data_IF_566371201720
#
_entry.id   IF_566371201720
#
_cell.length_a   1.000
_cell.length_b   1.000
_cell.length_c   1.000
_cell.angle_alpha   90.00
_cell.angle_beta   90.00
_cell.angle_gamma   90.00
#
_symmetry.space_group_name_H-M   'P 1'
#
loop_
_entity.id
_entity.type
_entity.pdbx_description
1 polymer ?
#
# COMPACT_ATOMS: atom_id res chain seq x y z
N UNK A 1 -17.11 -9.07 3.13
CA UNK A 1 -16.96 -8.56 4.02
C UNK A 1 -16.23 -9.42 4.89
N UNK A 2 -14.50 -9.03 4.51
CA UNK A 2 -13.34 -9.32 5.60
C UNK A 2 -13.21 -9.05 6.92
N UNK A 3 -13.81 -10.11 7.67
CA UNK A 3 -13.72 -9.63 9.14
C UNK A 3 -12.26 -9.11 9.51
N UNK A 4 -12.16 -8.34 9.62
CA UNK A 4 -10.83 -7.64 10.38
C UNK A 4 -11.45 -8.50 12.21
N UNK A 5 -9.66 -8.81 12.70
CA UNK A 5 -10.24 -9.78 13.86
C UNK A 5 -10.55 -8.70 14.67
N UNK A 6 -10.46 -7.61 14.64
CA UNK A 6 -10.64 -6.23 15.48
C UNK A 6 -12.20 -6.26 15.20
N UNK A 7 -13.16 -6.13 13.81
CA UNK A 7 -14.41 -6.13 13.78
C UNK A 7 -15.38 -7.38 14.38
N UNK A 8 -14.83 -8.52 14.70
CA UNK A 8 -15.55 -9.73 15.00
C UNK A 8 -15.30 -9.59 16.47
N UNK A 9 -14.31 -8.97 17.08
CA UNK A 9 -14.00 -8.85 18.09
C UNK A 9 -15.36 -7.51 18.94
N UNK A 10 -14.98 -6.46 18.22
CA UNK A 10 -16.11 -5.41 18.35
C UNK A 10 -17.70 -5.84 18.11
N UNK A 11 -18.13 -6.65 17.59
CA UNK A 11 -19.32 -7.17 17.37
C UNK A 11 -19.47 -8.51 18.41
N UNK A 12 -18.44 -9.13 18.87
CA UNK A 12 -18.91 -9.96 20.06
C UNK A 12 -18.99 -9.27 21.75
N UNK A 13 -17.62 -7.97 21.47
CA UNK A 13 -18.10 -7.08 22.85
C UNK A 13 -19.71 -5.78 22.90
N UNK A 14 -19.92 -5.29 21.63
CA UNK A 14 -21.47 -5.27 21.86
C UNK A 14 -22.36 -5.80 22.53
N UNK A 15 -22.49 -7.21 21.63
CA UNK A 15 -22.99 -7.77 22.67
C UNK A 15 -23.20 -8.16 23.97
N UNK A 16 -21.88 -8.24 24.40
CA UNK A 16 -21.91 -8.41 26.36
C UNK A 16 -21.52 -7.55 27.33
N UNK A 17 -21.84 -5.99 26.42
CA UNK A 17 -21.82 -4.50 27.65
C UNK A 17 -23.66 -4.70 27.90
N UNK A 18 -24.40 -5.51 27.90
CA UNK A 18 -25.56 -5.47 27.68
C UNK A 18 -25.71 -6.21 29.50
N UNK A 19 -24.92 -6.96 30.06
CA UNK A 19 -25.28 -7.51 31.34
C UNK A 19 -24.31 -7.69 32.49
N UNK A 20 -24.47 -7.10 34.03
CA UNK A 20 -24.11 -6.26 34.49
C UNK A 20 -23.90 -7.44 35.62
N UNK A 21 -23.42 -8.93 35.71
CA UNK A 21 -23.11 -9.49 36.52
C UNK A 21 -21.79 -10.24 36.63
N UNK A 22 -21.10 -9.58 35.48
CA UNK A 22 -20.08 -10.80 35.13
C UNK A 22 -18.49 -10.80 35.65
N UNK A 23 -18.22 -9.22 36.56
CA UNK A 23 -17.51 -8.72 37.00
C UNK A 23 -16.04 -9.28 37.86
N UNK A 24 -16.44 -10.53 38.42
CA UNK A 24 -15.46 -10.76 39.39
C UNK A 24 -14.38 -11.64 39.22
N UNK A 25 -13.64 -12.31 38.63
CA UNK A 25 -12.01 -12.12 39.22
C UNK A 25 -11.21 -13.56 38.20
N UNK A 26 -9.85 -12.48 37.95
CA UNK A 26 -8.62 -12.83 37.10
C UNK A 26 -8.54 -14.24 37.09
N UNK A 27 -7.61 -14.76 35.57
CA UNK A 27 -6.36 -14.43 35.29
C UNK A 27 -5.64 -15.39 35.04
N UNK A 28 -5.27 -15.39 33.42
CA UNK A 28 -4.09 -16.99 33.39
C UNK A 28 -4.59 -17.46 31.91
N UNK A 29 -6.21 -17.89 31.85
CA UNK A 29 -6.61 -18.67 31.27
C UNK A 29 -6.90 -18.52 29.71
N UNK A 30 -6.69 -17.27 29.20
CA UNK A 30 -6.90 -16.26 28.26
C UNK A 30 -6.10 -16.44 27.22
N UNK A 31 -4.73 -16.42 26.57
CA UNK A 31 -4.47 -16.59 25.98
C UNK A 31 -4.93 -18.36 25.21
N UNK A 32 -4.65 -19.20 26.00
CA UNK A 32 -5.26 -20.74 25.60
C UNK A 32 -6.59 -21.02 25.50
N UNK A 33 -7.40 -20.53 25.99
CA UNK A 33 -9.09 -20.29 25.48
C UNK A 33 -8.79 -19.56 24.15
N UNK A 34 -8.59 -18.20 23.53
CA UNK A 34 -8.60 -17.57 22.56
C UNK A 34 -7.49 -18.57 21.08
N UNK A 35 -6.69 -18.43 21.61
CA UNK A 35 -6.16 -19.53 21.07
C UNK A 35 -7.14 -21.52 20.72
N UNK A 36 -7.14 -21.27 21.83
CA UNK A 36 -8.09 -23.30 21.93
C UNK A 36 -9.24 -22.95 21.58
N UNK A 37 -10.19 -22.00 20.76
CA UNK A 37 -10.84 -21.87 20.44
C UNK A 37 -11.21 -21.44 19.40
N UNK A 38 -10.48 -20.77 19.06
CA UNK A 38 -10.28 -20.28 16.97
C UNK A 38 -9.62 -21.21 17.21
N UNK A 39 -8.35 -21.85 17.44
CA UNK A 39 -7.67 -22.81 16.33
C UNK A 39 -8.22 -24.16 15.65
N UNK A 40 -9.68 -24.76 16.69
CA UNK A 40 -10.21 -25.90 15.97
C UNK A 40 -11.15 -25.03 15.04
N UNK A 41 -11.09 -24.02 14.86
CA UNK A 41 -12.65 -23.65 14.22
C UNK A 41 -11.59 -23.04 12.76
N UNK A 42 -10.56 -22.47 13.24
CA UNK A 42 -10.08 -22.15 11.75
C UNK A 42 -9.05 -23.20 11.15
N UNK A 43 -8.76 -24.32 11.98
CA UNK A 43 -8.38 -25.73 11.52
C UNK A 43 -9.46 -26.44 10.84
N UNK A 44 -10.31 -26.29 11.60
CA UNK A 44 -11.61 -26.55 10.46
C UNK A 44 -12.19 -25.93 9.18
N UNK A 45 -12.13 -24.44 9.39
CA UNK A 45 -12.15 -23.48 8.00
C UNK A 45 -11.15 -23.50 7.43
N UNK A 46 -9.87 -23.92 7.50
CA UNK A 46 -8.80 -23.77 6.70
C UNK A 46 -8.84 -25.09 5.82
N UNK A 47 -9.87 -26.53 6.87
CA UNK A 47 -9.95 -27.45 5.78
C UNK A 47 -10.95 -27.47 4.55
N UNK A 48 -11.97 -26.53 5.21
CA UNK A 48 -13.24 -26.40 4.23
C UNK A 48 -13.49 -24.96 3.45
N UNK A 49 -13.09 -24.28 3.17
CA UNK A 49 -13.56 -23.20 2.15
C UNK A 49 -12.70 -21.82 2.30
N UNK A 50 -11.30 -22.37 2.19
CA UNK A 50 -10.57 -20.93 1.97
C UNK A 50 -11.21 -19.57 1.70
N UNK A 51 -11.74 -19.44 2.69
CA UNK A 51 -12.75 -17.44 2.97
C UNK A 51 -13.45 -18.19 4.25
N UNK A 52 -12.89 -16.94 5.38
CA UNK A 52 -13.48 -16.86 6.44
C UNK A 52 -14.55 -15.62 6.53
N UNK A 53 -15.82 -16.45 6.93
CA UNK A 53 -16.79 -15.51 6.97
C UNK A 53 -17.47 -16.15 8.01
N UNK A 54 -16.95 -15.49 9.39
CA UNK A 54 -17.96 -15.65 10.61
C UNK A 54 -19.20 -15.24 10.64
N UNK A 55 -20.51 -16.11 10.43
CA UNK A 55 -21.63 -16.31 10.45
C UNK A 55 -21.88 -15.89 11.82
N UNK A 56 -23.72 -15.41 12.11
CA UNK A 56 -23.67 -14.48 13.25
C UNK A 56 -24.05 -15.83 13.80
N UNK A 57 -24.65 -16.73 13.80
CA UNK A 57 -24.95 -18.58 14.18
C UNK A 57 -23.85 -18.88 15.24
N UNK A 58 -22.49 -19.12 13.91
CA UNK A 58 -20.90 -18.93 14.87
C UNK A 58 -20.73 -18.20 16.19
N UNK A 59 -20.55 -17.08 15.86
CA UNK A 59 -20.32 -16.17 16.84
C UNK A 59 -21.36 -16.26 17.90
N UNK A 60 -22.60 -16.66 18.13
CA UNK A 60 -23.48 -17.11 18.77
C UNK A 60 -23.27 -18.06 19.70
N UNK A 61 -22.68 -19.14 19.05
CA UNK A 61 -22.50 -20.57 19.77
C UNK A 61 -21.04 -20.55 20.29
N UNK A 62 -20.15 -19.90 19.88
CA UNK A 62 -19.36 -19.52 20.64
C UNK A 62 -19.61 -18.24 22.21
N UNK A 63 -20.66 -17.09 21.75
CA UNK A 63 -20.77 -16.58 22.96
C UNK A 63 -21.55 -17.49 23.99
N UNK A 64 -22.85 -18.58 23.58
CA UNK A 64 -23.09 -18.96 24.59
C UNK A 64 -23.06 -20.32 25.17
N UNK A 65 -21.04 -20.40 24.91
CA UNK A 65 -19.98 -21.27 25.55
C UNK A 65 -18.68 -20.27 26.44
N UNK A 66 -19.25 -18.91 26.18
CA UNK A 66 -18.53 -18.30 27.05
C UNK A 66 -19.69 -17.69 28.65
N UNK A 67 -18.48 -18.16 29.35
CA UNK A 67 -18.66 -17.88 30.98
C UNK A 67 -18.47 -16.22 30.74
N UNK A 68 -19.19 -15.73 32.39
CA UNK A 68 -19.07 -13.82 32.53
C UNK A 68 -17.44 -13.56 32.59
N UNK A 69 -16.53 -14.59 33.08
CA UNK A 69 -15.62 -13.54 33.38
C UNK A 69 -14.98 -13.60 31.55
N UNK A 70 -15.10 -14.57 30.78
CA UNK A 70 -14.71 -14.38 29.31
C UNK A 70 -15.13 -13.59 28.64
N UNK A 71 -16.38 -13.24 28.84
CA UNK A 71 -17.01 -12.04 28.48
C UNK A 71 -16.39 -10.52 28.66
N UNK A 72 -15.86 -10.17 29.83
CA UNK A 72 -15.34 -8.97 30.29
C UNK A 72 -13.95 -8.73 29.64
N UNK A 73 -13.00 -9.65 29.39
CA UNK A 73 -11.62 -9.93 29.24
C UNK A 73 -11.66 -9.60 27.54
N UNK A 74 -13.12 -10.44 27.03
CA UNK A 74 -12.92 -10.37 25.59
C UNK A 74 -13.22 -8.22 25.23
N UNK A 75 -13.93 -7.51 25.92
CA UNK A 75 -14.59 -6.69 26.06
C UNK A 75 -12.63 -5.77 26.66
N UNK A 76 -12.32 -6.17 27.54
CA UNK A 76 -10.68 -5.25 28.10
C UNK A 76 -10.11 -5.26 26.72
N UNK A 77 -9.75 -6.97 25.58
CA UNK A 77 -9.21 -6.30 24.32
C UNK A 77 -9.88 -5.43 23.30
N UNK A 78 -10.63 -5.61 23.44
CA UNK A 78 -11.46 -4.70 22.61
C UNK A 78 -11.33 -3.23 22.85
N UNK A 79 -11.32 -2.92 24.13
CA UNK A 79 -11.61 -1.44 24.38
C UNK A 79 -9.58 -0.84 24.32
N UNK A 80 -8.94 -1.87 24.60
CA UNK A 80 -7.30 -1.85 23.96
C UNK A 80 -6.89 -1.68 22.88
N UNK A 81 -7.85 -2.83 21.97
CA UNK A 81 -7.44 -2.49 20.15
C UNK A 81 -7.87 -1.15 19.42
N UNK A 82 -9.60 -0.87 20.54
CA UNK A 82 -9.59 0.66 19.69
C UNK A 82 -8.84 1.76 20.55
N UNK A 83 -8.56 1.76 21.68
CA UNK A 83 -7.68 2.76 22.01
C UNK A 83 -6.21 2.90 21.34
N UNK A 84 -5.32 1.57 21.08
CA UNK A 84 -4.35 1.25 20.10
C UNK A 84 -4.61 2.31 18.91
N UNK A 85 -5.85 2.18 18.09
CA UNK A 85 -6.19 2.77 16.48
C UNK A 85 -6.48 4.23 16.59
N UNK A 86 -7.02 4.69 18.16
CA UNK A 86 -7.06 6.03 18.59
C UNK A 86 -5.70 6.51 18.34
N UNK A 87 -4.78 5.68 19.99
CA UNK A 87 -3.72 6.52 19.70
C UNK A 87 -2.34 6.73 18.55
N UNK A 88 -2.72 6.11 17.94
CA UNK A 88 -1.59 5.63 16.80
C UNK A 88 -2.16 6.83 16.05
N UNK A 89 -3.35 6.90 15.61
CA UNK A 89 -4.12 7.82 14.82
C UNK A 89 -3.67 9.81 15.71
N UNK A 90 -3.93 9.38 17.05
CA UNK A 90 -3.41 10.77 17.07
C UNK A 90 -1.63 10.82 17.26
N UNK A 91 -0.94 10.09 16.88
CA UNK A 91 0.52 9.98 16.54
C UNK A 91 0.88 10.38 15.14
N UNK A 92 -0.15 10.43 14.08
CA UNK A 92 -0.09 10.49 13.10
C UNK A 92 0.33 9.69 12.44
N UNK A 93 0.23 8.23 13.15
CA UNK A 93 0.97 6.84 12.31
C UNK A 93 -0.51 5.87 12.18
N UNK A 94 -1.51 6.15 11.38
CA UNK A 94 -2.98 5.88 11.42
C UNK A 94 -2.90 4.64 10.09
N UNK A 95 -1.57 4.92 9.77
CA UNK A 95 -1.31 3.23 8.34
C UNK A 95 -0.69 2.15 8.91
N UNK A 96 -0.34 2.19 10.35
CA UNK A 96 0.54 1.58 11.06
C UNK A 96 -0.60 1.02 12.25
N UNK A 97 -1.78 1.22 12.56
CA UNK A 97 -2.31 0.56 13.57
C UNK A 97 -2.66 -0.84 13.82
N UNK A 98 -3.01 -1.27 12.48
CA UNK A 98 -3.00 -3.05 12.04
C UNK A 98 -1.88 -3.51 12.86
N UNK A 99 -0.80 -3.17 12.66
CA UNK A 99 0.38 -3.38 13.11
C UNK A 99 0.85 -3.63 14.61
N UNK A 100 0.22 -2.60 15.54
CA UNK A 100 0.17 -2.33 16.94
C UNK A 100 -0.69 -3.43 17.58
N UNK A 101 -2.31 -3.62 16.85
CA UNK A 101 -2.89 -4.01 16.96
C UNK A 101 -2.45 -5.82 17.29
N UNK A 102 -1.63 -6.07 16.32
CA UNK A 102 -0.88 -7.66 15.93
C UNK A 102 0.08 -7.67 17.14
N UNK A 103 1.05 -6.42 17.55
CA UNK A 103 1.78 -6.85 18.61
C UNK A 103 0.85 -6.93 19.77
N UNK A 104 0.31 -6.43 20.00
CA UNK A 104 -0.35 -6.55 21.22
C UNK A 104 -1.34 -7.66 21.28
N UNK A 105 -1.88 -8.50 20.31
CA UNK A 105 -2.22 -9.59 20.73
C UNK A 105 -1.38 -11.11 20.28
N UNK A 106 0.05 -10.94 19.47
CA UNK A 106 0.48 -11.42 19.38
C UNK A 106 1.83 -11.71 20.66
N UNK A 107 1.50 -11.11 21.88
CA UNK A 107 2.95 -11.07 22.47
C UNK A 107 2.86 -9.97 23.56
N UNK A 108 1.85 -8.78 23.43
CA UNK A 108 1.79 -7.79 24.37
C UNK A 108 0.14 -7.58 25.18
N UNK A 109 -0.39 -8.96 24.97
CA UNK A 109 -1.65 -8.58 25.61
C UNK A 109 -1.24 -9.27 27.02
N UNK A 110 -0.26 -9.27 27.97
CA UNK A 110 0.38 -9.67 28.96
C UNK A 110 0.56 -8.25 29.96
N UNK A 111 1.04 -7.36 28.95
CA UNK A 111 1.46 -5.86 29.61
C UNK A 111 0.26 -5.09 29.41
N UNK A 112 -0.91 -5.28 28.92
CA UNK A 112 -1.97 -4.58 28.83
C UNK A 112 -2.51 -3.31 30.14
N UNK A 113 -2.32 -4.01 31.25
CA UNK A 113 -2.50 -3.59 32.63
C UNK A 113 -1.43 -3.20 33.10
N UNK A 114 -0.51 -2.76 32.32
CA UNK A 114 0.75 -1.74 32.85
C UNK A 114 0.49 -0.69 32.61
N UNK A 115 0.57 0.36 33.20
CA UNK A 115 0.63 1.65 33.44
C UNK A 115 1.41 2.61 31.76
N UNK A 116 0.68 3.31 31.61
CA UNK A 116 0.74 3.58 30.12
C UNK A 116 1.13 2.81 28.82
N UNK A 117 0.64 1.68 28.71
CA UNK A 117 0.91 0.47 28.05
C UNK A 117 0.62 0.91 26.14
N UNK A 118 -0.64 1.94 26.52
CA UNK A 118 -0.92 1.91 24.70
C UNK A 118 0.18 3.18 24.08
N UNK A 119 0.23 3.96 25.19
CA UNK A 119 1.45 5.23 25.16
C UNK A 119 2.81 4.49 24.60
N UNK A 120 3.23 3.66 25.49
CA UNK A 120 4.53 2.93 25.10
C UNK A 120 4.63 2.18 23.89
N UNK A 121 3.59 1.55 23.55
CA UNK A 121 3.40 1.15 22.56
C UNK A 121 3.36 1.60 21.27
N UNK A 122 2.72 2.53 20.91
CA UNK A 122 2.45 4.12 19.91
C UNK A 122 4.26 4.30 19.89
N UNK A 123 4.73 4.65 21.19
CA UNK A 123 6.15 5.62 21.13
C UNK A 123 7.59 4.12 20.66
N UNK A 124 7.02 2.91 20.39
CA UNK A 124 7.84 2.52 19.42
C UNK A 124 7.81 2.56 18.03
N UNK A 125 6.83 2.99 17.27
CA UNK A 125 6.69 3.19 16.12
C UNK A 125 7.42 4.52 15.48
N UNK A 126 7.98 4.97 14.21
CA UNK A 126 8.62 5.76 13.42
C UNK A 126 8.44 6.00 12.25
N UNK A 127 8.60 6.57 11.56
CA UNK A 127 8.38 6.99 10.04
C UNK A 127 9.42 6.31 8.84
N UNK A 128 9.16 5.53 8.16
CA UNK A 128 10.10 4.56 7.51
C UNK A 128 10.64 3.78 8.25
N UNK A 129 10.41 3.04 9.48
CA UNK A 129 10.93 1.89 10.40
C UNK A 129 10.55 0.59 9.52
N UNK A 130 11.81 -0.36 9.29
CA UNK A 130 11.44 -1.60 9.35
C UNK A 130 11.28 -2.36 10.28
N UNK A 131 10.08 -3.17 9.69
CA UNK A 131 9.23 -4.63 10.77
C UNK A 131 10.79 -5.23 11.53
N UNK A 132 11.87 -5.13 11.36
CA UNK A 132 12.74 -5.91 12.18
C UNK A 132 13.35 -4.80 13.14
N UNK A 133 13.33 -3.35 12.62
CA UNK A 133 13.64 -2.50 14.02
C UNK A 133 12.16 -2.10 14.75
N UNK A 134 11.18 -2.26 14.21
CA UNK A 134 9.86 -1.88 15.24
C UNK A 134 9.66 -3.57 16.19
N UNK A 135 10.72 -4.72 15.83
CA UNK A 135 10.43 -5.88 16.78
C UNK A 135 11.66 -5.36 17.58
N UNK A 136 12.34 -4.78 17.60
CA UNK A 136 13.59 -4.72 18.10
C UNK A 136 13.10 -3.51 19.36
N UNK A 137 12.78 -2.22 18.84
CA UNK A 137 12.31 -1.36 20.10
C UNK A 137 11.12 -2.03 20.66
N UNK A 138 10.32 -2.59 20.13
CA UNK A 138 9.04 -3.43 21.03
C UNK A 138 9.53 -3.96 22.20
N UNK A 139 10.64 -5.11 21.82
CA UNK A 139 11.53 -6.16 22.63
C UNK A 139 12.37 -5.36 23.98
N UNK A 140 12.87 -4.02 23.55
CA UNK A 140 13.35 -3.30 24.37
C UNK A 140 12.44 -2.23 25.28
N UNK A 141 11.76 -2.01 24.67
CA UNK A 141 10.17 -1.42 25.62
C UNK A 141 9.86 -2.02 26.96
N UNK A 142 9.36 -3.13 26.20
CA UNK A 142 8.63 -4.15 27.07
C UNK A 142 8.96 -5.55 27.69
N UNK A 143 10.54 -5.48 27.65
CA UNK A 143 11.28 -6.49 27.93
C UNK A 143 11.17 -7.79 27.61
N UNK A 144 10.26 -7.98 26.69
CA UNK A 144 10.19 -9.16 25.70
C UNK A 144 11.08 -9.88 24.49
N UNK A 145 10.55 -10.40 24.46
CA UNK A 145 11.16 -11.89 23.09
C UNK A 145 10.28 -12.16 22.33
N UNK A 146 9.84 -10.89 21.77
CA UNK A 146 9.10 -11.33 20.65
C UNK A 146 9.73 -12.13 19.35
N UNK A 147 9.56 -13.01 18.71
CA UNK A 147 9.84 -13.58 17.75
C UNK A 147 10.28 -12.47 15.96
N UNK A 148 11.04 -11.85 15.59
CA UNK A 148 10.83 -11.03 14.30
C UNK A 148 10.29 -12.06 13.56
N UNK A 149 10.49 -13.39 12.87
CA UNK A 149 10.38 -14.26 11.95
C UNK A 149 9.14 -14.32 11.91
N UNK A 150 8.60 -14.91 13.46
CA UNK A 150 7.18 -15.66 13.50
C UNK A 150 5.94 -14.25 13.09
N UNK A 151 6.26 -12.84 13.86
CA UNK A 151 5.46 -11.61 13.44
C UNK A 151 5.42 -11.19 12.26
N UNK A 152 6.39 -11.31 12.08
CA UNK A 152 6.56 -11.00 9.88
C UNK A 152 5.69 -11.50 9.06
N UNK A 153 6.08 -13.62 9.42
CA UNK A 153 4.69 -14.38 8.79
C UNK A 153 3.53 -13.92 9.10
N UNK A 154 2.95 -13.42 10.14
CA UNK A 154 1.57 -13.18 10.25
C UNK A 154 1.38 -11.71 10.19
N UNK A 155 1.85 -10.90 10.04
CA UNK A 155 1.57 -9.01 9.23
C UNK A 155 1.76 -9.56 7.93
N UNK A 156 2.86 -10.06 7.01
CA UNK A 156 2.62 -10.44 6.17
C UNK A 156 1.79 -10.96 5.45
N UNK A 157 1.22 -11.52 6.12
CA UNK A 157 -0.05 -12.36 5.63
C UNK A 157 -1.28 -11.87 6.04
N UNK A 158 -1.33 -10.44 7.01
CA UNK A 158 -2.36 -9.83 7.24
C UNK A 158 -2.69 -8.44 6.20
N UNK A 159 -1.21 -8.25 5.62
CA UNK A 159 -1.15 -6.76 4.92
C UNK A 159 -1.60 -7.35 3.38
N UNK A 160 -1.22 -8.86 3.56
CA UNK A 160 -1.56 -8.77 2.09
C UNK A 160 -2.98 -9.42 1.52
N UNK A 161 -3.80 -9.16 2.59
CA UNK A 161 -5.01 -9.69 2.46
C UNK A 161 -5.98 -8.21 2.87
N UNK A 162 -5.76 -7.42 3.69
CA UNK A 162 -5.89 -5.96 3.89
C UNK A 162 -5.53 -4.83 2.67
N UNK A 163 -6.88 -3.69 2.46
CA UNK A 163 -6.01 -2.57 1.90
C UNK A 163 -6.68 -1.35 2.82
N UNK A 164 -5.48 -0.47 2.86
CA UNK A 164 -5.02 0.23 3.61
C UNK A 164 -5.70 1.29 2.56
N UNK A 165 -6.64 2.41 3.14
CA UNK A 165 -6.82 3.74 2.32
C UNK A 165 -6.56 5.09 3.04
N UNK A 166 -6.36 5.17 4.25
CA UNK A 166 -5.96 5.58 5.16
C UNK A 166 -5.17 6.93 4.51
N UNK A 167 -4.29 6.53 3.85
CA UNK A 167 -3.23 7.85 3.20
C UNK A 167 -4.06 8.10 1.70
N UNK A 168 -5.50 7.67 1.41
CA UNK A 168 -6.53 8.24 0.68
C UNK A 168 -5.86 10.27 0.90
N UNK A 169 -5.96 10.85 0.11
CA UNK A 169 -5.76 11.97 0.42
C UNK A 169 -7.54 12.66 -0.04
N UNK A 170 -7.80 11.68 -1.29
CA UNK A 170 -9.65 12.32 -1.45
C UNK A 170 -9.97 11.33 -2.06
N UNK A 171 -10.54 10.50 -1.16
CA UNK A 171 -11.16 8.90 -1.06
C UNK A 171 -12.30 8.77 -2.00
N UNK A 172 -13.50 9.84 -1.62
CA UNK A 172 -14.46 10.24 -2.86
C UNK A 172 -14.13 10.43 -4.34
N UNK A 173 -12.89 10.80 -4.61
CA UNK A 173 -12.65 11.15 -6.22
C UNK A 173 -11.86 10.24 -6.20
N UNK A 174 -11.81 9.47 -7.38
CA UNK A 174 -10.64 8.42 -8.39
C UNK A 174 -9.88 9.86 -8.80
N UNK A 175 -8.60 9.58 -8.31
CA UNK A 175 -7.91 10.49 -8.32
C UNK A 175 -5.97 9.75 -8.16
N UNK A 176 -5.32 10.61 -9.12
CA UNK A 176 -3.83 10.68 -9.41
C UNK A 176 -2.84 9.57 -8.23
N UNK A 177 -3.22 10.65 -7.29
CA UNK A 177 -2.37 10.38 -5.88
C UNK A 177 -2.65 9.27 -5.14
N UNK A 178 -3.93 9.37 -4.98
CA UNK A 178 -4.68 7.83 -4.13
C UNK A 178 -4.23 6.92 -5.07
N UNK A 179 -3.81 6.68 -6.30
CA UNK A 179 -4.01 6.05 -7.17
C UNK A 179 -2.48 5.20 -7.12
N UNK A 180 -1.34 6.45 -6.81
CA UNK A 180 0.00 6.09 -6.60
C UNK A 180 0.23 5.65 -4.97
N UNK A 181 -0.46 5.75 -4.09
CA UNK A 181 -0.77 5.27 -2.96
C UNK A 181 -1.28 3.82 -2.91
N UNK A 182 -2.21 3.93 -3.52
CA UNK A 182 -2.55 2.44 -4.18
C UNK A 182 -1.51 1.46 -4.26
N UNK A 183 -0.95 2.06 -5.55
CA UNK A 183 0.02 1.11 -5.95
C UNK A 183 1.03 1.04 -5.32
N UNK A 184 1.24 2.17 -4.42
CA UNK A 184 2.71 1.72 -3.14
C UNK A 184 2.29 0.43 -1.79
N UNK A 185 0.58 0.76 -1.20
CA UNK A 185 0.45 -0.44 -0.96
C UNK A 185 0.36 -1.74 -1.06
N UNK A 186 0.14 -2.19 -2.36
CA UNK A 186 -0.42 -3.18 -3.30
C UNK A 186 1.30 -3.85 -3.36
N UNK A 187 2.27 -2.86 -3.68
CA UNK A 187 4.00 -3.40 -3.52
C UNK A 187 4.35 -3.48 -2.32
N UNK A 188 4.04 -2.83 -1.02
CA UNK A 188 4.65 -3.10 0.03
C UNK A 188 3.94 -4.17 0.67
N UNK A 189 2.88 -4.41 0.58
CA UNK A 189 1.88 -5.73 0.90
C UNK A 189 2.44 -6.77 0.08
N UNK A 190 2.87 -6.86 -0.68
CA UNK A 190 3.47 -7.87 -1.49
C UNK A 190 2.64 -8.93 -2.65
N UNK A 191 1.68 -8.05 -3.02
CA UNK A 191 0.09 -8.53 -3.80
C UNK A 191 1.05 -9.24 -4.87
N UNK A 192 0.32 -10.58 -4.77
CA UNK A 192 0.81 -11.99 -5.95
C UNK A 192 0.22 -10.97 -7.51
N UNK A 193 0.81 -11.59 -8.73
CA UNK A 193 0.27 -11.67 -9.93
C UNK A 193 -0.72 -12.88 -10.38
N UNK A 194 -1.38 -13.05 -10.78
CA UNK A 194 -2.62 -14.16 -11.15
C UNK A 194 -3.16 -13.37 -12.32
N UNK A 195 -3.66 -13.68 -13.77
CA UNK A 195 -4.19 -13.39 -14.87
C UNK A 195 -5.80 -13.30 -14.38
N UNK A 196 -6.56 -12.49 -14.64
CA UNK A 196 -7.37 -12.12 -14.60
C UNK A 196 -8.40 -11.48 -13.20
N UNK A 197 -7.19 -10.88 -11.99
CA UNK A 197 -7.36 -10.58 -10.90
C UNK A 197 -7.17 -9.07 -10.98
N UNK A 198 -7.95 -8.64 -9.80
CA UNK A 198 -7.92 -6.95 -9.86
C UNK A 198 -7.83 -6.64 -8.41
N UNK A 199 -6.99 -7.45 -7.28
CA UNK A 199 -7.06 -7.01 -6.27
C UNK A 199 -7.75 -7.89 -5.16
N UNK A 200 -8.30 -8.57 -5.50
CA UNK A 200 -9.04 -9.47 -4.57
C UNK A 200 -8.52 -10.41 -4.26
N UNK A 201 -8.45 -10.87 -2.87
CA UNK A 201 -8.45 -12.18 -2.75
C UNK A 201 -8.03 -13.45 -3.17
N UNK A 202 -7.58 -14.33 -3.61
CA UNK A 202 -7.05 -15.02 -4.23
C UNK A 202 -7.77 -16.36 -3.74
N UNK A 203 -9.46 -17.15 -3.35
CA UNK A 203 -9.33 -18.02 -2.83
C UNK A 203 -9.10 -19.25 -3.41
N UNK A 204 -8.84 -20.27 -3.01
CA UNK A 204 -9.00 -21.90 -3.21
C UNK A 204 -10.28 -21.80 -4.72
N UNK A 205 -11.38 -21.18 -4.36
CA UNK A 205 -12.76 -21.45 -5.43
C UNK A 205 -12.25 -20.57 -6.44
N UNK A 206 -12.19 -19.61 -6.07
CA UNK A 206 -11.97 -18.34 -7.19
C UNK A 206 -10.14 -18.69 -8.25
N UNK A 207 -9.62 -19.38 -7.52
CA UNK A 207 -7.99 -20.24 -8.53
C UNK A 207 -8.71 -21.38 -9.08
N UNK A 208 -9.09 -22.43 -8.57
CA UNK A 208 -9.49 -23.35 -9.18
C UNK A 208 -10.38 -23.00 -10.87
N UNK A 209 -11.64 -22.07 -10.40
CA UNK A 209 -12.59 -21.11 -11.60
C UNK A 209 -11.51 -20.95 -12.68
N UNK A 210 -10.24 -19.93 -12.32
CA UNK A 210 -9.49 -19.18 -13.02
C UNK A 210 -8.51 -20.10 -13.82
N UNK A 211 -8.35 -21.13 -13.16
CA UNK A 211 -7.01 -22.57 -13.67
C UNK A 211 -8.42 -22.93 -15.16
N UNK A 212 -9.65 -23.04 -14.94
CA UNK A 212 -10.31 -23.37 -16.24
C UNK A 212 -10.67 -22.36 -17.32
N UNK A 213 -11.04 -21.17 -16.54
CA UNK A 213 -10.63 -20.16 -17.53
C UNK A 213 -9.72 -19.26 -17.86
N UNK A 214 -8.67 -20.01 -17.47
CA UNK A 214 -7.10 -19.28 -18.17
C UNK A 214 -6.25 -20.16 -17.95
N UNK A 215 -6.37 -21.43 -18.64
CA UNK A 215 -5.40 -22.87 -18.42
C UNK A 215 -3.89 -22.24 -18.94
N UNK A 216 -3.86 -21.21 -19.55
CA UNK A 216 -2.19 -21.03 -20.26
C UNK A 216 -1.53 -20.10 -19.27
N UNK A 217 -2.24 -19.24 -18.29
CA UNK A 217 -2.17 -18.22 -17.96
C UNK A 217 -2.20 -18.36 -16.59
N UNK A 218 -2.94 -19.46 -15.78
CA UNK A 218 -2.95 -19.84 -14.64
C UNK A 218 -2.63 -21.32 -14.20
N UNK A 219 -3.29 -22.18 -15.13
CA UNK A 219 -3.23 -23.49 -15.01
C UNK A 219 -1.70 -24.13 -15.05
N UNK A 220 -1.43 -23.14 -16.14
CA UNK A 220 0.53 -24.07 -16.37
C UNK A 220 1.16 -23.32 -14.86
N UNK A 221 0.88 -22.14 -14.64
CA UNK A 221 1.44 -22.17 -13.19
C UNK A 221 1.01 -22.78 -11.59
N UNK A 222 -0.12 -23.61 -12.16
CA UNK A 222 -0.72 -23.97 -10.89
C UNK A 222 -0.24 -24.39 -9.40
N UNK A 223 0.54 -25.00 -9.45
CA UNK A 223 2.09 -25.15 -8.26
C UNK A 223 2.33 -23.95 -7.28
N UNK A 224 2.73 -23.23 -8.86
CA UNK A 224 3.53 -21.85 -7.65
C UNK A 224 2.41 -20.78 -6.95
N UNK A 225 0.77 -20.66 -8.20
CA UNK A 225 -0.01 -19.79 -7.35
C UNK A 225 -0.59 -20.36 -6.37
N UNK A 226 -0.41 -21.57 -6.24
CA UNK A 226 -1.23 -22.70 -5.48
C UNK A 226 -0.23 -21.93 -3.88
N UNK A 227 0.80 -22.28 -3.86
CA UNK A 227 1.95 -22.10 -3.04
C UNK A 227 2.11 -21.09 -2.61
N UNK A 228 1.90 -19.84 -3.06
CA UNK A 228 2.68 -18.27 -2.90
C UNK A 228 1.36 -17.16 -3.09
N UNK A 229 0.36 -17.71 -4.10
CA UNK A 229 -0.52 -16.70 -4.06
C UNK A 229 -2.14 -16.84 -3.46
N UNK A 230 -2.38 -17.99 -3.36
CA UNK A 230 -3.79 -18.89 -2.99
C UNK A 230 -3.57 -18.15 -1.09
N UNK A 231 -4.60 -17.59 -0.75
CA UNK A 231 -5.08 -16.48 0.35
C UNK A 231 -4.37 -14.56 0.33
N UNK A 232 -3.74 -14.77 -0.88
CA UNK A 232 -3.21 -13.56 -1.00
C UNK A 232 -4.01 -12.60 -1.92
N UNK A 233 -3.69 -11.07 -1.92
CA UNK A 233 -4.70 -10.58 -3.30
C UNK A 233 -3.43 -10.41 -4.26
N UNK A 234 -4.41 -10.87 -5.34
CA UNK A 234 -3.37 -10.50 -6.36
C UNK A 234 -4.47 -9.70 -7.93
N UNK A 235 -3.51 -9.70 -8.35
CA UNK A 235 -3.73 -8.39 -9.63
C UNK A 235 -2.98 -8.56 -10.53
N UNK A 236 -3.68 -8.56 -12.12
CA UNK A 236 -2.97 -9.09 -12.90
C UNK A 236 -2.71 -7.21 -13.43
N UNK A 237 -1.60 -6.92 -14.68
CA UNK A 237 -1.53 -5.58 -14.43
C UNK A 237 -2.39 -4.60 -15.05
N UNK A 238 -3.33 -4.84 -15.54
CA UNK A 238 -4.67 -3.54 -15.87
C UNK A 238 -5.42 -3.66 -14.14
N UNK A 239 -5.42 -4.83 -13.60
CA UNK A 239 -6.43 -5.50 -12.57
C UNK A 239 -5.78 -4.54 -11.54
N UNK A 240 -4.92 -3.81 -11.59
CA UNK A 240 -4.16 -3.21 -10.30
C UNK A 240 -4.48 -1.93 -10.51
N UNK A 241 -4.32 -1.31 -11.45
CA UNK A 241 -5.24 -0.34 -12.20
C UNK A 241 -7.11 -0.26 -12.01
N UNK A 242 -7.84 -1.15 -12.43
CA UNK A 242 -8.95 -1.01 -12.35
C UNK A 242 -9.47 -1.44 -10.47
N UNK A 243 -8.44 -2.26 -10.00
CA UNK A 243 -8.51 -2.66 -8.50
C UNK A 243 -9.21 -1.20 -7.67
N UNK A 244 -8.24 -0.08 -8.52
CA UNK A 244 -8.18 1.36 -7.51
C UNK A 244 -9.22 1.60 -7.78
N UNK A 245 -10.19 1.79 -9.66
CA UNK A 245 -11.16 2.42 -9.68
C UNK A 245 -12.19 1.83 -9.54
N UNK A 246 -12.53 0.58 -8.86
CA UNK A 246 -13.26 -0.05 -8.13
C UNK A 246 -13.78 0.01 -6.99
N UNK A 247 -12.48 0.29 -6.10
CA UNK A 247 -12.61 0.43 -4.90
C UNK A 247 -13.34 1.08 -4.47
N UNK A 248 -13.93 0.51 -3.45
CA UNK A 248 -15.37 1.56 -2.75
C UNK A 248 -14.69 1.93 -1.04
N UNK A 249 -14.30 3.17 -0.54
CA UNK A 249 -13.46 3.22 0.73
C UNK A 249 -14.23 3.20 1.93
N UNK A 250 -15.83 3.46 1.44
CA UNK A 250 -16.57 3.15 2.65
C UNK A 250 -17.11 1.32 2.98
N UNK A 251 -16.68 0.82 2.16
CA UNK A 251 -16.72 -0.60 2.21
C UNK A 251 -15.45 -1.45 2.53
N UNK A 252 -14.33 -0.61 1.85
CA UNK A 252 -13.36 -1.58 1.79
C UNK A 252 -13.21 -2.41 0.55
N UNK A 253 -14.39 -2.87 -0.39
CA UNK A 253 -14.29 -3.65 -1.33
C UNK A 253 -13.74 -2.80 -2.95
N UNK A 254 -13.64 -3.86 -2.95
CA UNK A 254 -13.34 -3.68 -4.65
C UNK A 254 -14.94 -4.16 -5.44
N UNK A 255 -15.38 -3.52 -5.60
CA UNK A 255 -16.73 -3.89 -6.95
C UNK A 255 -17.07 -4.09 -8.29
N UNK A 256 -16.63 -5.08 -8.64
CA UNK A 256 -16.49 -5.32 -10.16
C UNK A 256 -17.33 -4.16 -11.10
N UNK A 257 -16.76 -3.68 -11.79
CA UNK A 257 -17.54 -2.42 -12.86
C UNK A 257 -18.50 -1.19 -11.92
N UNK A 258 -17.58 -1.10 -10.54
CA UNK A 258 -18.35 0.53 -9.70
C UNK A 258 -17.62 1.74 -10.63
N UNK A 259 -18.09 2.35 -9.58
CA UNK A 259 -17.65 4.15 -10.07
C UNK A 259 -17.87 4.47 -11.48
N UNK A 260 -18.94 4.04 -12.33
CA UNK A 260 -18.78 4.08 -13.41
C UNK A 260 -17.49 4.19 -14.55
N UNK A 261 -16.89 2.89 -14.06
CA UNK A 261 -15.43 2.56 -14.82
C UNK A 261 -15.99 0.68 -15.41
N UNK A 262 -15.67 0.91 -16.61
CA UNK A 262 -16.16 -0.53 -17.30
C UNK A 262 -14.96 -1.37 -17.40
N UNK A 263 -14.41 -2.75 -17.41
CA UNK A 263 -13.82 -3.11 -17.35
C UNK A 263 -12.83 -3.79 -19.19
N UNK A 264 -11.63 -2.57 -18.65
CA UNK A 264 -10.89 -3.08 -20.23
C UNK A 264 -9.26 -3.43 -19.46
N UNK A 265 -8.67 -4.28 -20.51
CA UNK A 265 -7.32 -4.60 -20.86
C UNK A 265 -6.26 -3.52 -20.82
N UNK A 266 -4.76 -4.25 -20.65
CA UNK A 266 -4.18 -3.02 -20.87
C UNK A 266 -4.24 -2.02 -21.87
N UNK A 267 -3.94 -2.41 -22.91
CA UNK A 267 -4.37 -2.03 -24.35
C UNK A 267 -5.64 -1.26 -24.59
N UNK A 268 -6.91 -1.55 -23.93
CA UNK A 268 -7.91 -0.49 -23.99
C UNK A 268 -7.80 0.64 -23.07
N UNK A 269 -7.26 0.31 -22.06
CA UNK A 269 -6.62 1.74 -20.92
C UNK A 269 -6.18 2.56 -21.48
N UNK A 270 -4.78 2.41 -22.23
CA UNK A 270 -4.24 3.59 -23.48
C UNK A 270 -5.01 3.93 -24.20
N UNK A 271 -5.78 2.78 -25.06
CA UNK A 271 -6.44 2.92 -26.68
C UNK A 271 -7.52 4.11 -26.46
N UNK A 272 -7.88 3.79 -25.03
CA UNK A 272 -9.37 5.09 -24.58
C UNK A 272 -8.77 6.56 -23.86
N UNK A 273 -7.61 6.65 -23.54
CA UNK A 273 -6.87 7.71 -23.36
C UNK A 273 -6.73 9.01 -24.50
N UNK A 274 -7.30 10.46 -23.45
CA UNK A 274 -6.94 11.68 -24.45
C UNK A 274 -6.29 12.15 -24.33
N UNK A 275 -5.29 11.76 -23.55
CA UNK A 275 -3.37 12.58 -23.49
C UNK A 275 -2.90 11.02 -23.11
N UNK A 276 -1.54 11.22 -23.69
CA UNK A 276 -0.77 10.12 -23.94
C UNK A 276 0.27 10.85 -25.07
N UNK A 277 1.25 10.45 -24.79
CA UNK A 277 3.02 10.83 -25.43
C UNK A 277 4.03 8.80 -25.47
N UNK A 278 5.03 9.66 -25.80
CA UNK A 278 6.11 8.72 -26.36
C UNK A 278 7.07 8.73 -24.34
N UNK A 279 7.16 7.37 -24.12
CA UNK A 279 8.29 7.08 -22.51
C UNK A 279 8.88 8.08 -22.91
N UNK A 280 9.49 8.58 -23.70
CA UNK A 280 10.69 9.83 -23.46
C UNK A 280 9.96 11.27 -22.99
N UNK A 281 8.59 11.38 -23.33
CA UNK A 281 8.18 12.65 -22.99
C UNK A 281 7.45 12.63 -21.80
N UNK A 282 7.27 11.14 -20.91
CA UNK A 282 6.59 11.66 -19.78
C UNK A 282 6.93 12.65 -19.04
N UNK A 283 5.87 13.30 -18.90
CA UNK A 283 5.40 14.44 -17.97
C UNK A 283 6.29 13.64 -16.27
N UNK A 284 7.10 14.84 -14.91
CA UNK A 284 6.76 14.38 -13.51
C UNK A 284 5.62 14.60 -12.82
N UNK A 285 4.38 13.48 -13.38
CA UNK A 285 3.37 13.72 -12.92
C UNK A 285 2.82 11.78 -12.34
N UNK A 286 3.03 11.92 -11.57
CA UNK A 286 2.96 10.54 -10.78
C UNK A 286 1.26 10.66 -10.50
N UNK A 287 1.20 8.95 -10.88
CA UNK A 287 -0.58 8.60 -11.79
C UNK A 287 -0.79 8.05 -12.57
N UNK A 288 0.62 8.20 -13.90
CA UNK A 288 -0.07 8.33 -14.97
C UNK A 288 0.28 6.97 -15.19
N UNK A 289 -0.03 6.37 -16.47
CA UNK A 289 -0.11 4.88 -17.06
C UNK A 289 1.22 5.09 -17.56
N UNK A 290 1.75 3.91 -17.83
CA UNK A 290 3.07 3.48 -18.63
C UNK A 290 2.53 2.11 -19.57
N UNK A 291 3.03 1.95 -20.93
CA UNK A 291 2.06 1.07 -21.78
C UNK A 291 3.27 0.91 -22.76
N UNK A 292 2.89 -0.86 -22.86
CA UNK A 292 3.11 -0.82 -24.32
C UNK A 292 2.24 -2.23 -24.37
N UNK A 293 2.32 -2.73 -26.07
CA UNK A 293 1.08 -3.49 -26.24
C UNK A 293 1.45 -4.81 -25.15
N UNK A 294 -0.08 -5.19 -24.81
CA UNK A 294 -0.42 -6.01 -23.46
C UNK A 294 0.34 -5.50 -22.40
N UNK A 295 0.65 -4.88 -22.02
CA UNK A 295 0.99 -4.19 -20.63
C UNK A 295 0.74 -2.73 -20.26
N UNK A 296 0.13 -2.72 -18.94
CA UNK A 296 0.44 -1.55 -18.18
C UNK A 296 0.81 -1.63 -16.84
N UNK A 297 1.66 -0.30 -16.51
CA UNK A 297 2.11 0.08 -14.99
C UNK A 297 1.50 1.18 -14.61
N UNK A 298 2.16 1.76 -13.26
CA UNK A 298 1.74 2.94 -13.09
C UNK A 298 2.82 3.95 -12.75
N UNK A 299 2.86 5.10 -13.15
CA UNK A 299 4.11 5.91 -13.12
C UNK A 299 4.26 6.54 -11.12
N UNK A 300 5.07 6.61 -10.41
CA UNK A 300 4.38 6.91 -9.07
C UNK A 300 5.58 8.18 -8.77
N UNK A 301 6.90 8.61 -10.03
CA UNK A 301 7.18 9.67 -9.88
C UNK A 301 9.13 9.18 -10.05
N UNK A 302 9.99 10.40 -9.87
CA UNK A 302 11.64 9.72 -9.87
C UNK A 302 12.06 8.97 -10.69
N UNK A 303 11.16 8.71 -12.21
CA UNK A 303 11.50 7.58 -12.87
C UNK A 303 11.44 5.94 -12.50
N UNK A 304 10.04 6.33 -11.90
CA UNK A 304 10.14 4.74 -10.60
C UNK A 304 8.36 4.71 -11.28
N UNK A 305 8.40 3.10 -11.70
CA UNK A 305 7.09 2.44 -12.05
C UNK A 305 6.97 1.43 -11.17
N UNK A 306 5.61 1.10 -10.58
CA UNK A 306 4.84 -0.01 -9.65
C UNK A 306 3.95 -1.02 -10.75
N UNK A 307 4.14 -1.94 -11.07
CA UNK A 307 3.60 -2.94 -12.31
C UNK A 307 3.67 -4.78 -11.39
N UNK A 308 2.33 -4.96 -11.94
CA UNK A 308 1.92 -6.45 -11.55
C UNK A 308 2.92 -6.80 -12.68
N UNK A 309 3.97 -7.53 -12.08
CA UNK A 309 4.33 -8.27 -13.65
C UNK A 309 4.76 -9.09 -14.15
N UNK A 310 4.31 -10.21 -13.97
CA UNK A 310 4.20 -11.70 -13.84
C UNK A 310 4.21 -12.43 -12.59
N UNK A 311 3.64 -13.84 -13.14
CA UNK A 311 3.30 -14.59 -12.16
C UNK A 311 4.49 -15.03 -11.09
N UNK A 312 5.67 -15.23 -11.39
CA UNK A 312 6.56 -15.37 -10.21
C UNK A 312 7.06 -14.48 -9.66
N UNK A 313 6.71 -13.04 -10.26
CA UNK A 313 7.16 -11.64 -9.19
C UNK A 313 6.19 -11.14 -8.51
N UNK A 314 5.05 -10.95 -9.03
CA UNK A 314 3.66 -10.57 -8.35
C UNK A 314 3.93 -9.11 -9.07
N UNK A 315 3.57 -8.08 -7.82
CA UNK A 315 2.99 -6.48 -7.75
C UNK A 315 4.94 -5.89 -7.52
N UNK A 316 5.75 -5.47 -8.19
CA UNK A 316 6.76 -5.43 -8.13
C UNK A 316 7.46 -3.24 -8.71
N UNK A 317 8.37 -3.00 -7.56
CA UNK A 317 8.43 -1.63 -8.54
C UNK A 317 9.95 -1.54 -8.97
N UNK A 318 10.15 -0.97 -10.40
CA UNK A 318 10.89 -0.68 -10.85
C UNK A 318 11.61 0.54 -11.79
N UNK A 319 12.36 0.83 -12.40
CA UNK A 319 12.98 1.67 -12.53
C UNK A 319 12.36 1.75 -14.09
N UNK A 320 11.79 2.87 -14.56
CA UNK A 320 11.55 3.11 -16.00
C UNK A 320 12.41 3.36 -16.80
N UNK A 321 13.61 3.89 -17.40
CA UNK A 321 14.91 3.57 -17.47
C UNK A 321 15.32 2.57 -17.79
N UNK A 322 15.05 2.06 -19.14
CA UNK A 322 15.53 0.59 -19.28
C UNK A 322 14.33 0.07 -19.61
N UNK A 323 13.73 0.21 -19.07
CA UNK A 323 12.04 -0.63 -19.71
C UNK A 323 11.78 -0.56 -20.77
N UNK A 324 10.85 -1.55 -21.12
CA UNK A 324 10.32 -2.30 -22.27
C UNK A 324 8.71 -0.82 -22.70
N UNK A 325 8.43 -0.21 -21.60
CA UNK A 325 7.28 1.04 -21.73
C UNK A 325 7.46 1.78 -22.83
N UNK A 326 6.93 1.92 -23.85
CA UNK A 326 6.84 2.86 -25.16
C UNK A 326 6.45 4.10 -25.32
N UNK A 327 4.98 4.32 -24.26
CA UNK A 327 4.61 5.36 -24.17
C UNK A 327 3.83 5.30 -22.42
N UNK A 328 3.39 6.54 -22.51
CA UNK A 328 2.62 7.35 -21.33
C UNK A 328 1.23 7.81 -21.78
N UNK A 329 0.47 7.67 -20.52
CA UNK A 329 -1.19 8.08 -20.82
C UNK A 329 -1.73 8.18 -19.76
N UNK A 330 -2.74 9.34 -19.40
CA UNK A 330 -3.35 9.96 -18.53
C UNK A 330 -4.96 8.83 -18.82
N UNK A 331 -5.20 8.17 -17.35
CA UNK A 331 -5.48 6.67 -17.49
C UNK A 331 -7.27 7.05 -17.15
N UNK A 332 -7.98 6.72 -18.24
CA UNK A 332 -9.07 7.51 -17.81
C UNK A 332 -9.76 6.71 -16.68
N UNK A 333 -11.18 7.92 -16.36
CA UNK A 333 -11.30 7.59 -14.81
C UNK A 333 -10.64 8.20 -13.59
N UNK A 334 -9.75 8.49 -13.82
CA UNK A 334 -8.33 9.36 -12.96
C UNK A 334 -9.18 10.66 -13.23
N UNK A 335 -8.81 11.75 -11.61
CA UNK A 335 -8.98 13.24 -11.88
C UNK A 335 -7.20 13.63 -11.84
N UNK A 336 -6.81 14.08 -12.30
CA UNK A 336 -5.24 14.83 -12.01
C UNK A 336 -5.64 16.11 -11.37
N UNK A 337 -5.05 15.53 -10.16
CA UNK A 337 -4.95 16.68 -9.62
C UNK A 337 -4.01 17.79 -9.95
N UNK A 338 -4.23 19.18 -10.52
CA UNK A 338 -2.75 19.97 -11.04
C UNK A 338 -1.49 20.46 -9.68
N UNK A 339 -1.06 20.43 -10.29
CA UNK A 339 -0.22 21.56 -9.16
C UNK A 339 -0.31 22.67 -9.43
N UNK A 340 -0.62 22.76 -7.83
CA UNK A 340 -0.68 24.77 -7.39
C UNK A 340 0.56 25.21 -8.22
N UNK A 341 0.11 26.10 -8.96
CA UNK A 341 1.14 26.90 -9.47
C UNK A 341 1.52 27.96 -8.53
N UNK A 342 2.43 27.42 -7.58
CA UNK A 342 2.79 28.71 -6.47
C UNK A 342 2.84 30.46 -7.56
N UNK A 343 2.13 30.96 -7.00
CA UNK A 343 1.42 32.49 -7.26
C UNK A 343 3.21 33.11 -6.90
N UNK A 344 3.88 33.71 -8.36
CA UNK A 344 4.73 34.12 -7.49
C UNK A 344 4.78 35.38 -6.40
N UNK A 345 5.85 35.13 -5.30
CA UNK A 345 5.49 35.94 -4.13
C UNK A 345 5.72 37.42 -5.15
N UNK A 346 4.77 38.02 -5.03
CA UNK A 346 4.67 39.83 -5.35
C UNK A 346 5.75 39.85 -3.89
N UNK A 347 6.94 40.69 -4.51
CA UNK A 347 7.75 41.02 -3.70
C UNK A 347 7.22 42.79 -3.51
N UNK A 348 7.26 42.94 -2.13
CA UNK A 348 6.77 44.62 -1.84
C UNK A 348 7.49 45.56 -3.10
N UNK A 349 6.67 45.84 -3.61
CA UNK A 349 7.30 47.88 -3.73
C UNK A 349 7.70 48.69 -2.96
N UNK A 350 9.16 48.61 -2.80
CA UNK A 350 9.74 49.85 -3.01
C UNK A 350 9.68 50.90 -2.93
N UNK A 351 8.66 52.06 -2.23
CA UNK A 351 8.32 53.08 -2.16
C UNK A 351 9.18 53.98 -1.67
N UNK A 352 10.05 54.90 -2.76
CA UNK A 352 11.06 55.68 -2.62
C UNK A 352 10.12 56.50 -2.92
N UNK A 353 10.08 57.74 -2.50
CA UNK A 353 9.59 59.48 -2.06
C UNK A 353 10.27 60.07 -3.36
N UNK A 354 9.38 60.88 -3.62
CA UNK A 354 9.68 62.00 -4.05
C UNK A 354 10.71 62.78 -3.53
N UNK A 355 11.74 63.67 -4.53
CA UNK A 355 11.47 65.31 -4.49
C UNK A 355 12.63 65.64 -5.83
N UNK A 356 12.00 66.64 -6.89
CA UNK A 356 12.14 67.63 -7.55
C UNK A 356 13.66 67.95 -8.73
N UNK A 357 12.84 67.94 -9.62
CA UNK A 357 13.86 68.97 -11.07
C UNK A 357 15.23 69.08 -10.78
N UNK A 358 16.03 68.52 -11.95
CA UNK A 358 16.16 69.62 -13.00
C UNK A 358 16.73 69.12 -14.37
N UNK A 359 17.19 69.60 -15.26
CA UNK A 359 16.47 69.95 -16.75
C UNK A 359 17.87 69.26 -17.82
N UNK A 360 17.33 69.04 -18.63
CA UNK A 360 18.16 69.10 -20.02
C UNK A 360 19.15 68.90 -20.54
N UNK A 361 19.22 67.10 -21.70
CA UNK A 361 19.95 67.55 -22.44
C UNK A 361 20.25 66.33 -23.42
N UNK A 362 20.02 65.54 -24.78
CA UNK A 362 19.56 64.77 -25.54
C UNK A 362 21.70 64.44 -25.86
N UNK A 363 22.00 63.34 -25.95
CA UNK A 363 22.78 63.11 -26.53
C UNK A 363 22.55 61.94 -27.05
N UNK A 364 22.71 61.62 -28.62
CA UNK A 364 22.68 60.43 -28.98
C UNK A 364 23.98 60.07 -29.37
N UNK A 365 24.83 58.58 -28.88
CA UNK A 365 25.60 58.29 -29.63
C UNK A 365 25.90 56.09 -30.00
N UNK A 366 25.92 55.96 -31.02
CA UNK A 366 25.78 54.64 -31.35
C UNK A 366 27.19 54.03 -31.12
N UNK A 367 26.95 52.57 -31.57
CA UNK A 367 28.56 51.40 -32.18
C UNK A 367 28.69 50.85 -30.59
N UNK A 368 29.22 49.71 -30.53
CA UNK A 368 29.34 48.66 -31.73
C UNK A 368 29.54 47.30 -31.14
N UNK A 369 29.00 46.32 -32.10
CA UNK A 369 29.24 44.65 -31.66
C UNK A 369 30.73 44.36 -32.10
N UNK A 370 31.44 43.89 -31.20
CA UNK A 370 32.91 43.47 -31.66
C UNK A 370 32.76 41.78 -31.05
N UNK A 371 32.59 40.95 -32.08
CA UNK A 371 33.04 39.61 -32.06
C UNK A 371 34.76 39.56 -31.40
N UNK A 372 34.65 38.38 -30.63
CA UNK A 372 35.80 37.77 -30.85
C UNK A 372 36.07 36.23 -30.54
N UNK A 373 36.36 35.76 -31.51
CA UNK A 373 36.76 34.16 -32.00
C UNK A 373 37.94 33.53 -31.23
N UNK A 374 38.05 32.59 -30.39
CA UNK A 374 39.08 32.07 -29.78
C UNK A 374 39.29 30.46 -30.51
N UNK A 375 40.03 29.89 -31.25
CA UNK A 375 40.69 28.96 -31.67
C UNK A 375 41.43 28.20 -30.59
N UNK A 376 41.09 26.99 -30.85
CA UNK A 376 41.89 25.97 -30.45
C UNK A 376 43.09 25.58 -30.17
N UNK A 377 43.42 24.40 -29.10
CA UNK A 377 44.96 23.91 -29.20
C UNK A 377 44.26 22.21 -28.90
N UNK A 378 44.89 21.68 -29.51
CA UNK A 378 45.39 19.98 -29.65
C UNK A 378 46.50 19.51 -28.72
N UNK A 379 46.28 18.38 -28.05
CA UNK A 379 47.49 17.56 -27.86
C UNK A 379 46.90 16.38 -27.96
N UNK A 380 47.88 15.12 -28.68
CA UNK A 380 47.33 14.22 -29.01
C UNK A 380 48.88 13.14 -27.99
N UNK A 381 48.87 12.29 -27.43
CA UNK A 381 49.49 11.32 -27.07
C UNK A 381 49.12 9.85 -27.64
N UNK A 382 49.85 9.41 -28.18
CA UNK A 382 49.42 7.83 -28.94
C UNK A 382 50.81 6.78 -28.11
N UNK A 383 50.58 5.77 -27.96
CA UNK A 383 50.97 4.29 -28.50
C UNK A 383 51.26 3.50 -26.56
N UNK A 384 51.43 2.29 -26.82
CA UNK A 384 51.22 0.99 -27.94
C UNK A 384 51.51 0.10 -26.82
N UNK A 385 50.46 -1.38 -27.17
CA UNK A 385 50.94 -2.78 -26.90
C UNK A 385 49.67 -3.59 -27.06
N UNK A 386 49.80 -4.14 -28.62
CA UNK A 386 50.18 -5.53 -29.30
C UNK A 386 49.49 -6.12 -28.83
N UNK A 387 48.62 -6.70 -29.86
CA UNK A 387 48.11 -7.58 -30.62
C UNK A 387 48.84 -9.10 -30.12
N UNK A 388 48.03 -10.38 -30.12
CA UNK A 388 47.93 -11.73 -30.44
C UNK A 388 48.94 -13.05 -30.27
N UNK A 389 48.61 -14.08 -29.69
CA UNK A 389 48.38 -14.70 -30.54
C UNK A 389 48.76 -16.43 -29.71
N UNK A 390 47.50 -17.26 -29.24
CA UNK A 390 47.92 -18.58 -29.30
C UNK A 390 48.36 -19.27 -27.75
N UNK A 391 47.85 -20.40 -27.71
CA UNK A 391 47.36 -21.99 -28.07
C UNK A 391 46.67 -23.23 -27.48
N UNK A 392 45.42 -23.58 -27.57
CA UNK A 392 44.96 -24.92 -27.04
C UNK A 392 43.14 -25.02 -27.35
#
# INVERSE_FOLDING_TARGET
MSATVAAILKKVGIAIASNKKARQKIGILILSILIGLLMPIAAMLAVFSGHIEFTDDMIQEVLDNLDEDEMDKIQDVQDTLDAIEEAMSDADMHSRYEEAQVLYMFGLYEYQDEDDFVDRLVGCFEEDQTDYELIDEVNDEFDCDLDPVEYLRIITGIRSTTINSYGFMNPETKNNADLVYWAWEAYNDGWGYVWGTYGLILTQDSFESLCEIYPNNVENHHDFIQENWVGRRTADCAGLIKGYLWFNPETHQIEYGSNGFTDLDADSLYNNSTVNGTIDTIPETPGLGVWHEGHVGIYIGNGYVIQASGTEAGVIKTQLEGSTFTNWFEIPGITYLGEEEEEPEETPETTEGTTVETSETTVETTAETTETTIETSAETIVSEETEENTDG
#
